data_IF_622283297200
#
_entry.id   IF_622283297200
#
_cell.length_a   1.000
_cell.length_b   1.000
_cell.length_c   1.000
_cell.angle_alpha   90.00
_cell.angle_beta   90.00
_cell.angle_gamma   90.00
#
_symmetry.space_group_name_H-M   'P 1'
#
loop_
_entity.id
_entity.type
_entity.pdbx_description
1 polymer ?
#
# COMPACT_ATOMS: atom_id res chain seq x y z
N UNK A 1 -27.41 -12.16 -9.05
CA UNK A 1 -26.24 -12.42 -8.45
C UNK A 1 -25.66 -11.04 -7.37
N UNK A 2 -25.04 -11.28 -5.85
CA UNK A 2 -24.45 -10.52 -5.40
C UNK A 2 -23.55 -10.38 -5.47
N UNK A 3 -22.65 -8.87 -5.12
CA UNK A 3 -21.55 -8.25 -5.21
C UNK A 3 -20.55 -9.55 -5.25
N UNK A 4 -20.26 -10.10 -4.42
CA UNK A 4 -19.24 -11.31 -3.59
C UNK A 4 -19.19 -12.16 -4.85
N UNK A 5 -20.62 -12.57 -5.42
CA UNK A 5 -20.91 -13.83 -6.08
C UNK A 5 -20.24 -13.16 -7.59
N UNK A 6 -20.49 -12.13 -8.22
CA UNK A 6 -19.87 -11.72 -9.30
C UNK A 6 -18.12 -11.53 -9.25
N UNK A 7 -17.96 -10.92 -8.11
CA UNK A 7 -16.62 -10.73 -7.96
C UNK A 7 -15.50 -12.39 -7.76
N UNK A 8 -15.98 -13.71 -7.09
CA UNK A 8 -15.97 -14.59 -7.77
C UNK A 8 -15.82 -15.40 -8.70
N UNK A 9 -16.82 -15.03 -9.84
CA UNK A 9 -17.20 -15.24 -11.26
C UNK A 9 -15.93 -14.92 -11.87
N UNK A 10 -15.52 -13.11 -11.23
CA UNK A 10 -14.48 -12.45 -12.10
C UNK A 10 -13.14 -13.12 -11.48
N UNK A 11 -12.88 -13.64 -10.24
CA UNK A 11 -11.82 -14.02 -10.55
C UNK A 11 -11.69 -15.32 -10.51
N UNK A 12 -12.68 -16.18 -10.95
CA UNK A 12 -12.95 -17.27 -11.68
C UNK A 12 -12.18 -17.39 -13.06
N UNK A 13 -13.14 -16.66 -13.98
CA UNK A 13 -12.60 -16.22 -15.32
C UNK A 13 -10.99 -15.99 -15.93
N UNK A 14 -10.24 -15.02 -14.18
CA UNK A 14 -8.69 -14.88 -14.64
C UNK A 14 -8.18 -15.79 -14.68
N UNK A 15 -8.18 -16.67 -13.20
CA UNK A 15 -7.80 -17.83 -13.26
C UNK A 15 -7.63 -19.00 -14.37
N UNK A 16 -8.64 -19.14 -15.00
CA UNK A 16 -9.15 -20.07 -16.28
C UNK A 16 -7.57 -19.98 -17.51
N UNK A 17 -7.10 -18.91 -17.73
CA UNK A 17 -6.00 -19.05 -18.13
C UNK A 17 -5.08 -18.89 -17.53
N UNK A 18 -4.70 -19.54 -16.24
CA UNK A 18 -3.40 -19.73 -15.60
C UNK A 18 -2.27 -19.00 -15.60
N UNK A 19 -2.45 -18.00 -15.14
CA UNK A 19 -1.88 -16.83 -15.76
C UNK A 19 -0.61 -17.03 -14.05
N UNK A 20 0.72 -16.52 -14.29
CA UNK A 20 2.05 -16.09 -13.32
C UNK A 20 1.72 -15.11 -12.56
N UNK A 21 1.23 -13.69 -12.95
CA UNK A 21 0.85 -12.83 -12.82
C UNK A 21 -0.75 -11.82 -12.98
N UNK A 22 -1.35 -11.52 -12.44
CA UNK A 22 -2.59 -10.82 -12.59
C UNK A 22 -2.59 -9.36 -11.69
N UNK A 23 -3.09 -8.18 -12.33
CA UNK A 23 -3.38 -6.70 -11.76
C UNK A 23 -4.47 -7.40 -11.55
N UNK A 24 -5.09 -6.34 -9.97
CA UNK A 24 -6.31 -6.52 -9.36
C UNK A 24 -6.05 -4.51 -9.03
N UNK A 25 -7.42 -4.08 -9.81
CA UNK A 25 -7.42 -2.87 -9.46
C UNK A 25 -8.85 -2.56 -8.39
N UNK A 26 -8.47 -2.22 -7.05
CA UNK A 26 -9.44 -1.79 -6.25
C UNK A 26 -10.51 -3.23 -6.32
N UNK A 27 -9.86 -4.41 -6.57
CA UNK A 27 -11.15 -5.69 -6.19
C UNK A 27 -12.07 -5.69 -5.38
N UNK A 28 -12.35 -5.26 -3.95
CA UNK A 28 -13.15 -5.32 -2.88
C UNK A 28 -13.73 -3.92 -2.40
N UNK A 29 -13.60 -2.89 -3.07
CA UNK A 29 -13.37 -1.63 -3.15
C UNK A 29 -14.80 -1.43 -2.75
N UNK A 30 -16.22 -2.04 -3.55
CA UNK A 30 -17.37 -2.01 -3.87
C UNK A 30 -18.29 -3.07 -2.83
N UNK A 31 -17.46 -4.11 -1.68
CA UNK A 31 -17.93 -5.07 -1.64
C UNK A 31 -18.11 -4.37 0.31
N UNK A 32 -19.14 -5.35 0.85
CA UNK A 32 -19.05 -5.05 2.69
C UNK A 32 -18.34 -5.81 3.22
N UNK A 33 -17.56 -5.52 4.57
CA UNK A 33 -16.86 -5.93 4.99
C UNK A 33 -16.51 -7.36 5.27
N UNK A 34 -17.29 -7.90 5.55
CA UNK A 34 -17.30 -9.38 5.81
C UNK A 34 -17.38 -9.97 4.28
N UNK A 35 -17.53 -9.75 3.54
CA UNK A 35 -17.70 -9.75 1.80
C UNK A 35 -16.26 -9.96 1.48
N UNK A 36 -15.51 -8.20 1.87
CA UNK A 36 -14.32 -8.16 1.21
C UNK A 36 -13.02 -9.03 1.56
N UNK A 37 -13.34 -9.44 3.39
CA UNK A 37 -12.44 -10.59 3.89
C UNK A 37 -12.37 -11.56 3.50
N UNK A 38 -13.79 -12.56 2.87
CA UNK A 38 -13.92 -13.65 2.63
C UNK A 38 -13.13 -13.65 1.09
N UNK A 39 -13.60 -12.10 0.00
CA UNK A 39 -13.33 -12.51 -1.07
C UNK A 39 -11.20 -12.47 -1.38
N UNK A 40 -10.59 -11.49 0.08
CA UNK A 40 -9.13 -11.60 0.25
C UNK A 40 -8.70 -12.47 0.17
N UNK A 41 -9.24 -13.37 1.68
CA UNK A 41 -8.62 -14.99 1.53
C UNK A 41 -8.68 -16.07 0.73
N UNK A 42 -9.76 -16.08 -0.29
CA UNK A 42 -9.88 -16.50 -1.31
C UNK A 42 -8.36 -16.41 -2.45
N UNK A 43 -8.38 -15.09 -2.53
CA UNK A 43 -7.15 -14.45 -3.34
C UNK A 43 -5.93 -14.92 -2.83
N UNK A 44 -5.97 -14.62 -1.72
CA UNK A 44 -4.54 -15.48 -1.01
C UNK A 44 -4.56 -16.98 -0.96
N UNK A 45 -5.38 -17.53 -0.59
CA UNK A 45 -5.42 -19.25 -1.10
C UNK A 45 -5.12 -19.12 -2.31
N UNK A 46 -5.30 -19.06 -3.23
CA UNK A 46 -5.50 -18.84 -5.01
C UNK A 46 -3.88 -18.43 -5.13
N UNK A 47 -3.52 -17.17 -4.41
CA UNK A 47 -1.82 -17.46 -4.49
C UNK A 47 -1.11 -18.32 -4.60
N UNK A 48 -1.13 -19.18 -3.14
CA UNK A 48 -0.44 -19.96 -2.86
C UNK A 48 -0.55 -21.25 -3.52
N UNK A 49 -1.80 -21.73 -3.87
CA UNK A 49 -2.05 -22.60 -4.67
C UNK A 49 -1.70 -23.02 -5.94
N UNK A 50 -1.84 -21.69 -6.71
CA UNK A 50 -1.37 -21.60 -8.28
C UNK A 50 -0.32 -21.05 -8.79
N UNK A 51 0.45 -20.30 -7.68
CA UNK A 51 0.99 -19.62 -7.63
C UNK A 51 1.37 -18.45 -8.31
N UNK A 52 0.19 -17.96 -8.42
CA UNK A 52 0.06 -16.64 -9.04
C UNK A 52 0.71 -15.23 -7.66
N UNK A 53 1.41 -14.84 -8.49
CA UNK A 53 1.21 -13.11 -7.80
C UNK A 53 0.50 -12.15 -8.35
N UNK A 54 0.53 -11.31 -7.32
CA UNK A 54 -0.76 -10.22 -7.45
C UNK A 54 -0.06 -9.00 -7.73
N UNK A 55 -0.06 -7.66 -8.51
CA UNK A 55 -0.34 -6.45 -8.43
C UNK A 55 -1.89 -6.13 -7.67
N UNK A 56 -1.56 -5.64 -6.13
CA UNK A 56 -2.75 -5.28 -5.97
C UNK A 56 -3.00 -3.95 -6.02
N UNK A 57 -4.16 -2.90 -6.56
CA UNK A 57 -4.08 -1.51 -6.25
C UNK A 57 -5.14 -1.08 -5.68
N UNK A 58 -4.71 -0.48 -4.23
CA UNK A 58 -5.86 -0.12 -3.25
C UNK A 58 -5.49 1.54 -2.58
N UNK A 59 -6.64 2.15 -2.56
CA UNK A 59 -6.65 3.40 -1.28
C UNK A 59 -6.35 2.94 0.15
N UNK A 60 -6.63 1.75 0.18
CA UNK A 60 -6.93 1.45 1.97
C UNK A 60 -5.33 0.83 2.34
N UNK A 61 -4.87 0.97 3.30
CA UNK A 61 -3.65 0.74 3.84
C UNK A 61 -3.68 -0.66 4.63
N UNK A 62 -5.15 -0.92 5.01
CA UNK A 62 -4.88 -1.53 5.58
C UNK A 62 -5.82 -2.69 5.12
N UNK A 63 -6.27 -2.88 3.61
CA UNK A 63 -6.46 -3.97 2.81
C UNK A 63 -5.05 -4.47 2.48
N UNK A 64 -4.00 -2.89 2.07
CA UNK A 64 -2.38 -3.72 1.53
C UNK A 64 -1.64 -4.35 2.59
N UNK A 65 -1.95 -3.91 3.42
CA UNK A 65 -1.28 -4.53 5.21
C UNK A 65 -1.62 -5.80 4.86
N UNK A 66 -3.01 -7.13 5.24
CA UNK A 66 -3.23 -7.96 4.58
C UNK A 66 -3.55 -8.39 3.36
N UNK A 67 -3.01 -8.08 2.68
CA UNK A 67 -2.87 -8.89 0.92
C UNK A 67 -1.29 -8.98 0.83
N UNK A 68 -0.38 -7.58 0.73
CA UNK A 68 0.42 -7.59 0.28
C UNK A 68 1.73 -7.62 1.33
N UNK A 69 3.39 -8.67 0.34
CA UNK A 69 4.06 -9.00 0.98
C UNK A 69 4.75 -7.49 1.46
N UNK A 70 4.79 -6.62 0.00
CA UNK A 70 5.25 -5.39 -0.15
C UNK A 70 4.56 -4.24 -0.63
N UNK A 71 4.64 -2.99 -0.21
CA UNK A 71 4.19 -1.95 -0.53
C UNK A 71 4.57 -1.24 -1.39
N UNK A 72 4.28 -0.69 -2.71
CA UNK A 72 4.95 0.49 -3.38
C UNK A 72 4.09 1.30 -2.74
N UNK A 73 4.28 2.32 -2.17
CA UNK A 73 3.49 4.13 -2.10
C UNK A 73 3.54 4.71 -3.71
N UNK A 74 2.12 5.65 -4.01
CA UNK A 74 2.24 6.10 -5.30
C UNK A 74 1.92 7.62 -4.72
N UNK A 75 2.51 8.43 -5.65
CA UNK A 75 2.03 10.12 -5.22
C UNK A 75 2.00 10.81 -6.61
N UNK A 76 1.11 11.57 -6.98
CA UNK A 76 1.20 12.58 -8.33
C UNK A 76 1.69 11.58 -9.60
N UNK A 77 1.06 10.51 -9.71
CA UNK A 77 1.56 9.12 -10.77
C UNK A 77 3.58 8.08 -10.93
N UNK A 78 3.84 8.91 -9.77
CA UNK A 78 4.91 8.49 -9.16
C UNK A 78 5.17 7.57 -8.17
N UNK A 79 6.19 6.22 -8.18
CA UNK A 79 6.84 5.75 -7.24
C UNK A 79 7.20 6.80 -6.26
N UNK A 80 6.71 6.95 -4.64
CA UNK A 80 7.56 7.73 -3.61
C UNK A 80 8.33 6.68 -2.79
N UNK A 81 8.34 5.83 -2.72
CA UNK A 81 8.47 4.57 -1.25
C UNK A 81 7.77 3.34 -1.48
N UNK A 82 8.70 2.04 -1.65
CA UNK A 82 8.30 0.66 -1.74
C UNK A 82 9.31 0.12 -0.48
N UNK A 83 8.76 -0.57 0.70
CA UNK A 83 9.20 -1.62 0.97
C UNK A 83 8.76 -2.73 1.39
N UNK A 84 9.19 -3.72 2.14
CA UNK A 84 8.27 -4.99 2.53
C UNK A 84 7.12 -3.69 3.96
N UNK A 85 5.99 -4.51 4.05
CA UNK A 85 4.55 -4.38 4.31
C UNK A 85 4.88 -4.07 5.90
N UNK A 86 5.43 -4.70 6.57
CA UNK A 86 5.87 -4.17 7.94
C UNK A 86 6.66 -3.30 8.37
N UNK A 87 8.34 -3.36 7.86
CA UNK A 87 8.70 -2.36 7.72
C UNK A 87 8.44 -1.12 6.79
N UNK A 88 7.75 -0.90 5.95
CA UNK A 88 7.22 0.60 5.76
C UNK A 88 6.19 1.08 6.62
N UNK A 89 5.13 0.27 7.43
CA UNK A 89 4.57 0.66 7.89
C UNK A 89 4.96 0.84 9.58
N UNK A 90 6.02 0.42 9.87
CA UNK A 90 6.70 0.75 11.06
C UNK A 90 7.71 1.76 11.04
N UNK A 91 8.43 2.32 9.96
CA UNK A 91 9.26 3.31 9.73
C UNK A 91 9.04 3.54 8.35
N UNK A 92 8.41 4.16 7.74
CA UNK A 92 7.77 4.95 6.61
C UNK A 92 9.00 6.13 6.89
N UNK A 93 9.83 6.70 5.81
CA UNK A 93 10.63 7.83 5.65
C UNK A 93 10.08 8.85 4.75
N UNK A 94 9.31 8.64 3.59
CA UNK A 94 8.95 9.75 3.06
C UNK A 94 7.85 10.10 3.34
N UNK A 95 7.76 11.46 3.56
CA UNK A 95 6.64 12.75 4.16
C UNK A 95 4.93 12.04 3.70
N UNK A 96 4.62 11.98 2.97
CA UNK A 96 3.46 11.16 1.70
C UNK A 96 3.51 9.84 2.82
N UNK A 97 4.23 9.06 3.15
CA UNK A 97 3.84 8.09 3.23
C UNK A 97 3.48 7.91 4.79
N UNK A 98 4.18 9.11 5.76
CA UNK A 98 3.92 9.15 6.82
C UNK A 98 2.61 9.49 7.27
N UNK A 99 2.27 10.87 6.38
CA UNK A 99 0.80 11.45 6.14
C UNK A 99 -0.14 10.19 6.32
N UNK A 100 -0.07 9.36 5.00
CA UNK A 100 -0.85 8.34 5.17
C UNK A 100 -1.06 7.18 6.07
N UNK A 101 -0.38 7.01 6.65
CA UNK A 101 -0.25 6.18 7.89
C UNK A 101 -0.93 7.06 9.11
N UNK A 102 -0.65 8.29 9.17
CA UNK A 102 -1.19 8.91 10.20
C UNK A 102 -2.83 9.08 9.65
N UNK A 103 -2.96 9.11 9.02
CA UNK A 103 -4.80 9.15 8.40
C UNK A 103 -5.21 8.30 8.87
N UNK A 104 -4.60 6.92 9.56
CA UNK A 104 -5.02 5.30 9.47
C UNK A 104 -5.81 5.72 11.04
N UNK A 105 -7.33 5.55 11.07
CA UNK A 105 -7.94 5.69 12.85
C UNK A 105 -7.33 4.69 12.91
N UNK A 106 -6.63 4.74 14.79
CA UNK A 106 -6.63 3.36 15.44
C UNK A 106 -7.56 3.37 16.24
N UNK A 107 -8.00 2.01 16.47
CA UNK A 107 -9.10 1.30 17.09
C UNK A 107 -9.08 1.60 18.66
N UNK A 108 -7.98 1.80 19.38
CA UNK A 108 -7.53 2.02 20.50
C UNK A 108 -7.33 3.66 21.40
N UNK A 109 -8.56 4.14 21.57
CA UNK A 109 -8.64 5.44 22.03
C UNK A 109 -7.61 5.50 22.93
N UNK A 110 -7.17 4.82 23.77
CA UNK A 110 -5.73 5.07 24.93
C UNK A 110 -4.49 4.84 24.20
N UNK A 111 -4.33 4.31 23.19
CA UNK A 111 -2.86 4.27 22.57
C UNK A 111 -2.74 5.74 21.54
N UNK A 112 -2.83 6.39 21.85
CA UNK A 112 -2.07 7.68 21.29
C UNK A 112 -0.80 7.18 20.92
N UNK A 113 -0.65 6.42 19.26
CA UNK A 113 0.62 6.66 19.04
C UNK A 113 1.14 8.56 18.24
N UNK A 114 1.50 8.66 19.58
CA UNK A 114 2.23 10.27 18.97
C UNK A 114 3.53 9.86 17.92
N UNK A 115 3.06 8.51 17.11
CA UNK A 115 4.38 8.26 16.24
C UNK A 115 4.98 9.04 15.30
N UNK A 116 4.26 9.82 14.61
CA UNK A 116 4.40 11.09 13.90
C UNK A 116 3.23 12.08 14.07
N UNK A 117 4.50 13.63 14.49
CA UNK A 117 4.16 14.61 14.42
C UNK A 117 4.49 14.86 13.54
N UNK A 118 3.79 15.16 12.29
CA UNK A 118 3.90 15.51 10.84
C UNK A 118 3.30 16.75 10.41
N UNK A 119 4.09 18.00 10.70
CA UNK A 119 3.94 19.50 10.13
C UNK A 119 3.22 18.85 9.06
N UNK A 120 1.66 19.07 9.28
CA UNK A 120 1.27 19.34 7.64
C UNK A 120 1.76 20.53 6.42
N UNK A 121 2.25 21.19 6.97
CA UNK A 121 2.34 22.44 5.73
C UNK A 121 3.74 22.33 5.32
N UNK A 122 4.85 21.90 6.23
CA UNK A 122 5.47 21.16 5.75
C UNK A 122 5.70 20.25 4.31
N UNK A 123 4.83 18.90 4.51
CA UNK A 123 4.88 17.97 3.58
C UNK A 123 3.85 18.48 2.41
N UNK A 124 2.99 19.42 2.55
CA UNK A 124 2.18 19.95 1.39
C UNK A 124 3.26 20.50 0.59
N UNK A 125 4.42 21.72 1.36
CA UNK A 125 5.13 22.11 0.36
C UNK A 125 6.64 21.54 -0.33
N UNK A 126 6.83 20.23 0.57
CA UNK A 126 7.43 18.96 -0.41
C UNK A 126 7.10 18.81 -1.54
N UNK A 127 5.85 18.15 -0.92
CA UNK A 127 4.94 17.39 -1.56
C UNK A 127 4.55 18.05 -3.17
N UNK A 128 5.10 19.38 -3.27
CA UNK A 128 4.16 20.20 -4.25
C UNK A 128 5.57 20.55 -5.02
N UNK A 129 6.89 20.02 -4.59
CA UNK A 129 7.93 19.87 -5.15
C UNK A 129 8.07 18.22 -5.73
N UNK A 130 8.25 17.98 -7.30
CA UNK A 130 8.06 16.77 -7.70
C UNK A 130 9.27 16.15 -6.98
N UNK A 131 8.35 15.00 -6.90
CA UNK A 131 9.17 14.07 -6.54
C UNK A 131 10.65 13.66 -7.41
N UNK A 132 11.65 13.39 -7.23
CA UNK A 132 12.82 13.12 -8.01
C UNK A 132 12.59 11.94 -8.38
N UNK A 133 13.28 11.31 -9.75
CA UNK A 133 12.65 10.48 -10.46
C UNK A 133 13.56 9.22 -10.06
N UNK A 134 14.72 9.35 -9.11
CA UNK A 134 15.62 8.46 -8.63
C UNK A 134 15.30 7.69 -6.95
N UNK A 135 14.97 6.33 -6.91
CA UNK A 135 14.96 6.03 -5.96
C UNK A 135 16.57 5.48 -5.11
N UNK A 136 16.37 5.81 -3.71
CA UNK A 136 17.71 5.43 -2.90
C UNK A 136 17.41 4.56 -2.18
N UNK A 137 17.96 3.44 -2.24
CA UNK A 137 18.25 2.13 -1.31
C UNK A 137 18.35 2.46 0.23
N UNK A 138 17.86 2.84 0.88
CA UNK A 138 18.18 2.64 2.45
C UNK A 138 18.33 1.44 3.20
N UNK A 139 18.62 0.25 2.54
CA UNK A 139 18.77 -1.14 3.09
C UNK A 139 17.44 -1.67 3.29
N UNK A 140 17.94 -3.20 3.58
CA UNK A 140 16.65 -4.08 3.21
C UNK A 140 15.54 -4.06 2.34
N UNK A 141 15.95 -3.79 1.31
CA UNK A 141 14.95 -3.97 -0.09
C UNK A 141 14.00 -2.23 0.05
N UNK A 142 14.06 -1.71 0.70
CA UNK A 142 13.41 -0.09 1.34
C UNK A 142 14.18 0.97 0.49
N UNK A 143 12.92 1.25 -0.28
CA UNK A 143 13.60 2.32 -1.58
C UNK A 143 12.75 3.55 -1.40
N UNK A 144 13.24 4.73 -1.28
CA UNK A 144 12.82 5.83 -1.35
C UNK A 144 13.20 7.23 -2.27
N UNK A 145 12.07 7.59 -3.35
CA UNK A 145 12.64 9.03 -3.78
C UNK A 145 13.18 9.73 -2.73
N UNK A 146 14.26 10.83 -3.42
CA UNK A 146 14.98 11.93 -2.80
C UNK A 146 13.95 13.18 -3.94
N UNK A 147 13.90 14.24 -2.76
CA UNK A 147 13.58 15.92 -3.79
C UNK A 147 14.98 16.10 -3.20
N UNK A 148 14.73 17.09 -4.54
CA UNK A 148 16.22 17.89 -4.66
C UNK A 148 16.51 19.07 -3.59
N UNK A 149 15.93 18.45 -2.17
CA UNK A 149 16.19 19.60 -1.21
C UNK A 149 17.30 18.34 -0.06
N UNK A 150 18.21 18.57 -0.18
CA UNK A 150 19.37 18.56 0.86
C UNK A 150 18.98 17.94 2.49
N UNK A 151 17.67 18.41 3.27
CA UNK A 151 17.09 18.56 4.21
C UNK A 151 16.41 17.74 4.56
N UNK A 152 16.16 16.05 3.92
CA UNK A 152 15.12 14.88 3.91
C UNK A 152 15.62 14.02 4.34
N UNK A 153 16.92 13.63 4.41
CA UNK A 153 17.56 12.19 5.06
C UNK A 153 17.79 12.18 6.17
N UNK A 154 18.29 13.17 7.09
CA UNK A 154 19.17 13.13 8.05
C UNK A 154 18.62 14.05 9.60
N UNK A 155 17.72 13.61 9.70
CA UNK A 155 17.11 14.00 11.24
C UNK A 155 16.96 12.50 11.75
N UNK A 156 17.98 12.18 12.02
CA UNK A 156 17.77 10.60 12.93
C UNK A 156 17.69 11.00 14.56
#
# INVERSE_FOLDING_TARGET
>A
ISGGQRQRVSIARTLVMKPKFVICDEPTSMLDVSIRISIMDLMLNLAKELEVSYLYITHDLAVARYMCDRIAVMFNGKIVEIAETEELLENPIHPYTKRLISSIPIPDPFNVREKYIVNFDEIDDIISKNPSEKMVDMGKGHFVATHDTKDFLFDT
#
